data_IF_534613419034
#
_entry.id   IF_534613419034
#
_cell.length_a   1.000
_cell.length_b   1.000
_cell.length_c   1.000
_cell.angle_alpha   90.00
_cell.angle_beta   90.00
_cell.angle_gamma   90.00
#
_symmetry.space_group_name_H-M   'P 1'
#
loop_
_entity.id
_entity.type
_entity.pdbx_description
1 polymer ?
#
# COMPACT_ATOMS: atom_id res chain seq x y z
N UNK A 1 27.55 20.19 -18.25
CA UNK A 1 28.15 19.49 -16.67
C UNK A 1 27.30 20.32 -15.76
N UNK A 2 25.89 20.29 -15.98
CA UNK A 2 25.38 21.00 -14.84
C UNK A 2 25.57 20.23 -13.62
N UNK A 3 25.96 21.16 -12.95
CA UNK A 3 26.11 20.61 -11.33
C UNK A 3 24.35 20.79 -10.79
N UNK A 4 23.86 19.58 -10.22
CA UNK A 4 22.43 18.79 -9.68
C UNK A 4 22.38 19.59 -8.38
N UNK A 5 22.23 20.97 -8.41
CA UNK A 5 21.68 21.65 -7.06
C UNK A 5 20.63 21.58 -6.64
N UNK A 6 20.95 21.19 -4.85
CA UNK A 6 19.82 20.04 -3.92
C UNK A 6 18.98 21.47 -3.54
N UNK A 7 17.27 20.87 -3.45
CA UNK A 7 16.69 22.15 -3.25
C UNK A 7 16.99 22.97 -1.60
N UNK A 8 16.97 24.25 -1.63
CA UNK A 8 17.67 24.86 -0.40
C UNK A 8 17.49 24.33 1.00
N UNK A 9 16.23 23.89 1.04
CA UNK A 9 15.53 23.50 2.48
C UNK A 9 16.40 22.04 3.07
N UNK A 10 16.73 21.27 1.94
CA UNK A 10 17.41 20.32 1.54
C UNK A 10 18.98 20.29 2.38
N UNK A 11 19.25 21.59 1.65
CA UNK A 11 20.88 21.95 1.84
C UNK A 11 21.14 22.44 3.72
N UNK A 12 19.86 23.00 4.06
CA UNK A 12 20.18 22.85 5.43
C UNK A 12 19.72 21.69 6.26
N UNK A 13 19.51 20.82 5.90
CA UNK A 13 19.53 19.24 6.63
C UNK A 13 21.14 18.80 6.36
N UNK A 14 21.90 19.19 7.56
CA UNK A 14 23.25 18.62 7.53
C UNK A 14 23.83 17.49 7.29
N UNK A 15 24.67 16.88 7.93
CA UNK A 15 24.45 15.61 7.63
C UNK A 15 24.10 14.29 8.08
N UNK A 16 22.87 14.93 9.07
CA UNK A 16 22.19 13.86 10.36
C UNK A 16 20.57 14.10 9.69
N UNK A 17 19.74 13.39 10.42
CA UNK A 17 18.64 13.54 10.12
C UNK A 17 18.00 14.56 10.68
N UNK A 18 17.05 15.61 10.24
CA UNK A 18 16.65 16.75 10.52
C UNK A 18 14.81 16.85 11.01
N UNK A 19 14.29 17.48 11.82
CA UNK A 19 13.06 17.88 11.96
C UNK A 19 12.62 19.18 11.37
N UNK A 20 12.06 19.15 10.15
CA UNK A 20 11.58 20.29 9.55
C UNK A 20 9.99 20.63 9.66
N UNK A 21 9.46 21.85 9.50
CA UNK A 21 8.69 22.19 9.59
C UNK A 21 7.80 22.23 7.95
N UNK A 22 6.55 21.04 8.53
CA UNK A 22 6.21 21.28 6.79
C UNK A 22 5.06 22.09 6.71
N UNK A 23 4.33 22.07 5.80
CA UNK A 23 3.69 23.53 5.00
C UNK A 23 4.67 24.45 4.98
N UNK A 24 6.24 24.53 5.12
CA UNK A 24 6.73 26.23 4.44
C UNK A 24 7.19 25.73 3.25
N UNK A 25 7.81 24.28 3.22
CA UNK A 25 8.38 23.94 1.59
C UNK A 25 7.80 22.94 0.63
N UNK A 26 7.24 22.41 2.03
CA UNK A 26 6.19 21.29 1.25
C UNK A 26 5.54 20.51 2.20
N UNK A 27 4.33 20.11 1.90
CA UNK A 27 3.33 19.26 2.91
C UNK A 27 4.07 17.79 2.61
N UNK A 28 3.39 16.54 3.26
CA UNK A 28 3.79 15.46 3.46
C UNK A 28 2.99 14.59 3.55
N UNK A 29 2.64 13.65 2.87
CA UNK A 29 1.33 12.41 2.79
C UNK A 29 2.40 10.95 3.15
N UNK A 30 1.72 11.13 4.83
CA UNK A 30 2.36 9.54 5.77
C UNK A 30 1.28 8.49 4.94
N UNK A 31 2.15 7.01 4.63
CA UNK A 31 1.26 6.03 4.96
C UNK A 31 2.19 4.97 5.27
N UNK A 32 0.97 3.64 5.36
CA UNK A 32 1.79 2.59 5.82
C UNK A 32 2.38 1.80 4.50
N UNK A 33 4.00 1.55 4.86
CA UNK A 33 4.68 1.50 3.78
C UNK A 33 3.37 -0.37 3.15
N UNK A 34 3.24 -0.98 2.81
CA UNK A 34 2.23 -1.84 2.62
C UNK A 34 1.08 -1.09 1.43
N UNK A 35 0.66 -0.16 1.97
CA UNK A 35 -0.08 1.08 0.88
C UNK A 35 0.83 1.21 0.16
N UNK A 36 1.68 2.14 0.38
CA UNK A 36 2.59 3.26 -0.56
C UNK A 36 3.56 2.24 -1.34
N UNK A 37 4.09 1.17 -1.45
CA UNK A 37 4.89 0.18 -2.13
C UNK A 37 3.71 -0.34 -3.30
N UNK A 38 2.29 -0.19 -2.84
CA UNK A 38 1.55 -0.45 -4.30
C UNK A 38 1.08 0.77 -4.99
N UNK A 39 1.32 2.30 -4.40
CA UNK A 39 0.68 3.53 -4.60
C UNK A 39 1.85 3.54 -5.48
N UNK A 40 3.26 3.38 -5.33
CA UNK A 40 4.39 3.79 -6.22
C UNK A 40 4.27 2.74 -7.54
N UNK A 41 3.69 1.56 -7.64
CA UNK A 41 3.43 0.76 -8.91
C UNK A 41 2.49 1.84 -9.67
N UNK A 42 1.68 2.30 -9.01
CA UNK A 42 0.22 3.08 -10.08
C UNK A 42 0.81 4.56 -10.38
N UNK A 43 2.19 5.45 -9.38
CA UNK A 43 2.30 5.81 -9.57
C UNK A 43 3.48 6.13 -11.05
N UNK A 44 4.06 5.27 -11.20
CA UNK A 44 5.28 5.12 -12.01
C UNK A 44 6.54 6.19 -12.07
N UNK A 45 6.61 6.15 -13.14
CA UNK A 45 8.04 7.41 -13.23
C UNK A 45 7.34 8.95 -12.87
N UNK A 46 6.54 8.97 -12.23
CA UNK A 46 5.76 10.41 -11.84
C UNK A 46 5.98 10.77 -10.18
N UNK A 47 6.89 9.80 -9.53
CA UNK A 47 7.14 9.81 -8.26
C UNK A 47 8.84 10.84 -7.90
N UNK A 48 8.09 11.53 -7.14
CA UNK A 48 9.26 12.57 -7.03
C UNK A 48 9.81 12.03 -5.27
N UNK A 49 10.22 13.14 -4.68
CA UNK A 49 10.71 13.11 -3.66
C UNK A 49 9.85 12.12 -2.45
N UNK A 50 10.57 11.12 -1.92
CA UNK A 50 9.55 10.22 -0.93
C UNK A 50 10.86 9.55 -0.01
N UNK A 51 9.93 9.70 0.88
CA UNK A 51 11.43 9.08 2.55
C UNK A 51 10.67 7.91 3.31
N UNK A 52 11.40 6.79 3.19
CA UNK A 52 11.24 5.88 3.51
C UNK A 52 11.77 5.57 5.12
N UNK A 53 10.80 5.43 6.00
CA UNK A 53 11.26 4.40 7.34
C UNK A 53 11.29 3.35 7.87
N UNK A 54 11.97 2.60 7.64
CA UNK A 54 12.26 1.12 7.48
C UNK A 54 11.78 0.54 9.06
N UNK A 55 12.20 1.28 10.32
CA UNK A 55 11.58 0.81 11.60
C UNK A 55 10.42 1.42 11.59
N UNK A 56 9.74 2.38 11.28
CA UNK A 56 8.58 2.69 11.50
C UNK A 56 7.09 2.36 10.20
N UNK A 57 8.04 1.33 9.31
CA UNK A 57 7.42 1.05 8.13
C UNK A 57 6.51 1.90 7.81
N UNK A 58 6.85 3.04 7.10
CA UNK A 58 5.88 4.10 6.98
C UNK A 58 6.69 4.55 5.14
N UNK A 59 5.77 5.13 4.46
CA UNK A 59 6.08 5.83 3.60
C UNK A 59 5.56 7.44 3.31
N UNK A 60 6.87 8.36 3.17
CA UNK A 60 6.27 9.79 2.90
C UNK A 60 6.87 10.37 1.77
N UNK A 61 5.61 10.93 0.86
CA UNK A 61 5.12 11.78 -0.67
C UNK A 61 5.81 13.15 -0.10
N UNK A 62 6.35 13.78 -0.44
CA UNK A 62 6.69 15.41 -0.57
C UNK A 62 5.50 15.72 -1.48
N UNK A 63 4.73 16.56 -1.52
CA UNK A 63 4.07 17.25 -1.89
C UNK A 63 3.64 18.70 -1.74
N UNK A 64 2.96 19.37 -3.01
CA UNK A 64 3.14 21.05 -2.78
C UNK A 64 2.30 21.99 -1.21
N UNK A 65 3.14 22.99 -0.58
CA UNK A 65 1.81 23.10 0.60
C UNK A 65 0.29 23.24 0.08
N UNK A 66 -0.50 23.16 0.93
CA UNK A 66 -1.86 23.24 1.22
C UNK A 66 -2.27 22.06 0.49
N UNK A 67 -1.71 21.55 -0.91
CA UNK A 67 -2.49 20.72 -1.75
C UNK A 67 -3.11 19.82 -1.48
N UNK A 68 -3.13 19.20 -0.50
CA UNK A 68 -3.60 18.17 0.10
C UNK A 68 -4.85 18.72 1.68
N UNK A 69 -5.25 20.19 2.04
CA UNK A 69 -5.64 19.99 3.37
C UNK A 69 -7.08 20.01 3.63
N UNK A 70 -7.48 19.59 2.34
CA UNK A 70 -9.07 18.66 2.06
C UNK A 70 -9.06 17.33 2.35
N UNK A 71 -7.80 16.03 2.45
CA UNK A 71 -7.83 14.91 2.45
C UNK A 71 -8.51 14.47 3.54
N UNK A 72 -9.28 13.35 3.57
CA UNK A 72 -10.18 12.49 4.58
C UNK A 72 -9.51 10.78 4.37
N UNK A 73 -8.52 10.70 4.78
CA UNK A 73 -8.97 9.16 5.28
C UNK A 73 -8.21 8.51 6.00
N UNK A 74 -8.82 7.33 6.72
CA UNK A 74 -7.57 6.92 7.75
C UNK A 74 -6.71 6.56 7.81
N UNK A 75 -6.22 5.59 6.51
CA UNK A 75 -4.86 4.89 6.37
C UNK A 75 -3.68 6.27 5.58
N UNK A 76 -4.28 7.28 5.60
CA UNK A 76 -2.93 8.23 4.94
C UNK A 76 -3.19 9.50 5.98
N UNK A 77 -2.13 10.29 6.19
CA UNK A 77 -2.11 10.90 6.77
C UNK A 77 -1.34 12.21 6.45
N UNK A 78 -1.79 13.22 6.04
CA UNK A 78 -1.34 15.04 5.66
C UNK A 78 -0.60 15.27 7.09
N UNK A 79 0.77 15.65 6.80
CA UNK A 79 1.82 16.72 7.58
C UNK A 79 1.42 17.99 6.68
N UNK A 80 0.65 18.85 6.88
CA UNK A 80 0.58 20.35 7.00
C UNK A 80 1.08 21.34 7.64
N UNK A 81 0.88 22.77 7.60
CA UNK A 81 0.97 23.67 8.57
C UNK A 81 1.18 23.50 10.38
N UNK A 82 2.14 23.48 10.73
CA UNK A 82 2.13 23.29 12.66
C UNK A 82 2.30 21.60 12.80
N UNK A 83 2.64 20.94 11.60
CA UNK A 83 3.63 19.75 11.90
C UNK A 83 5.13 19.67 11.59
N UNK A 84 5.75 18.74 12.40
CA UNK A 84 7.06 18.88 11.63
C UNK A 84 7.23 17.00 11.53
N UNK A 85 8.14 16.76 10.49
CA UNK A 85 8.82 15.73 9.95
C UNK A 85 9.93 15.82 9.87
N UNK A 86 10.87 14.63 10.06
CA UNK A 86 12.46 13.79 10.34
C UNK A 86 12.46 14.38 8.68
N UNK A 87 13.16 14.38 8.30
CA UNK A 87 14.08 14.74 6.82
C UNK A 87 15.42 13.99 7.11
N UNK A 88 15.80 12.91 5.78
CA UNK A 88 17.01 12.28 6.39
C UNK A 88 18.21 13.71 5.22
N UNK A 89 19.29 13.91 5.74
CA UNK A 89 20.53 14.34 4.27
C UNK A 89 20.14 13.63 3.01
N UNK A 90 21.09 15.02 2.01
CA UNK A 90 20.12 13.90 0.82
C UNK A 90 21.07 12.67 0.34
N UNK A 91 22.59 12.48 0.93
CA UNK A 91 23.11 11.29 0.37
C UNK A 91 22.67 10.10 1.26
N UNK A 92 21.88 10.44 1.72
CA UNK A 92 21.34 9.25 2.70
C UNK A 92 19.83 8.53 1.85
N UNK A 93 20.13 7.58 0.78
CA UNK A 93 19.03 7.07 -0.13
C UNK A 93 18.96 5.49 0.69
N UNK A 94 20.31 4.60 1.42
CA UNK A 94 19.81 3.64 2.13
C UNK A 94 19.64 3.39 3.13
N UNK A 95 18.87 2.20 3.51
CA UNK A 95 18.37 1.88 5.30
C UNK A 95 20.00 1.58 6.04
N UNK A 96 19.74 0.96 7.10
CA UNK A 96 18.45 0.99 8.11
C UNK A 96 17.97 2.30 8.28
N UNK A 97 17.05 2.46 8.58
CA UNK A 97 16.58 3.45 8.92
C UNK A 97 15.28 4.63 8.27
N UNK A 98 15.93 5.92 8.15
CA UNK A 98 15.18 7.20 7.45
C UNK A 98 16.36 7.44 6.47
N UNK A 99 15.87 7.01 5.25
CA UNK A 99 16.18 7.23 4.27
C UNK A 99 15.33 7.69 2.55
N UNK A 100 16.02 8.32 1.95
CA UNK A 100 15.43 8.60 0.21
C UNK A 100 15.05 7.50 -0.20
N UNK A 101 13.77 7.41 -0.51
CA UNK A 101 13.74 5.89 -1.84
C UNK A 101 13.45 6.66 -2.24
N UNK A 102 13.29 8.07 -2.90
CA UNK A 102 13.45 8.70 -4.57
C UNK A 102 14.28 10.08 -3.63
N UNK A 103 15.22 10.66 -3.97
CA UNK A 103 16.00 11.81 -3.21
C UNK A 103 15.11 12.81 -4.16
N UNK A 104 15.61 14.31 -3.56
CA UNK A 104 15.08 14.91 -4.08
C UNK A 104 15.97 15.91 -5.32
N UNK A 105 15.34 16.33 -6.58
CA UNK A 105 15.82 16.84 -7.38
C UNK A 105 15.73 18.64 -7.24
N UNK A 106 16.23 19.39 -7.91
CA UNK A 106 15.97 20.98 -7.92
C UNK A 106 14.76 21.27 -8.38
N UNK A 107 14.43 20.14 -9.65
CA UNK A 107 13.37 20.84 -10.21
C UNK A 107 12.33 20.51 -10.22
N UNK A 108 12.30 19.17 -9.33
CA UNK A 108 10.97 18.03 -9.25
C UNK A 108 10.83 17.25 -8.11
N UNK A 109 10.94 18.19 -6.91
CA UNK A 109 10.92 17.15 -6.08
C UNK A 109 9.34 17.06 -5.17
N UNK A 110 8.30 17.83 -5.56
CA UNK A 110 7.12 17.20 -5.49
C UNK A 110 6.72 16.28 -6.40
N UNK A 111 5.68 15.30 -5.44
CA UNK A 111 4.87 14.24 -6.34
C UNK A 111 3.47 15.26 -6.56
N UNK A 112 2.89 14.85 -7.91
CA UNK A 112 1.56 15.77 -8.15
C UNK A 112 0.31 14.91 -7.11
N UNK A 113 -0.17 15.94 -6.71
CA UNK A 113 -1.13 15.71 -5.54
C UNK A 113 -2.72 14.71 -5.96
N UNK A 114 -2.49 15.67 -7.22
CA UNK A 114 -3.80 14.53 -7.97
C UNK A 114 -3.53 13.08 -8.34
N UNK A 115 -2.18 12.63 -9.07
CA UNK A 115 -1.44 11.37 -9.26
C UNK A 115 -1.87 10.39 -7.66
N UNK A 116 -0.85 11.10 -7.12
CA UNK A 116 -0.88 10.59 -5.69
C UNK A 116 -2.01 10.08 -4.90
N UNK A 117 -3.34 11.06 -5.10
CA UNK A 117 -4.41 10.74 -4.60
C UNK A 117 -5.18 9.90 -5.21
N UNK A 118 -4.97 9.70 -6.45
CA UNK A 118 -5.28 8.52 -7.66
C UNK A 118 -4.81 7.32 -6.92
N UNK A 119 -3.60 7.07 -7.17
CA UNK A 119 -2.91 6.16 -6.62
C UNK A 119 -3.25 5.43 -5.28
N UNK A 120 -3.33 6.63 -4.49
CA UNK A 120 -3.49 5.55 -3.31
C UNK A 120 -4.84 5.32 -3.37
N UNK A 121 -6.09 5.86 -3.73
CA UNK A 121 -7.47 5.44 -3.93
C UNK A 121 -7.19 4.29 -4.51
N UNK A 122 -6.56 4.02 -5.50
CA UNK A 122 -6.40 3.09 -6.52
C UNK A 122 -5.81 1.40 -5.42
N UNK A 123 -5.08 2.12 -5.06
CA UNK A 123 -4.09 0.94 -3.93
C UNK A 123 -4.92 0.42 -3.01
N UNK A 124 -6.20 1.54 -2.06
CA UNK A 124 -6.96 1.59 -1.18
C UNK A 124 -7.90 0.25 -1.96
N UNK A 125 -8.36 0.75 -2.74
CA UNK A 125 -9.66 0.28 -3.16
C UNK A 125 -9.22 -1.38 -4.05
N UNK A 126 -7.64 -1.71 -4.39
CA UNK A 126 -6.94 -2.68 -4.49
C UNK A 126 -6.87 -3.76 -3.52
N UNK A 127 -7.40 -3.33 -1.99
CA UNK A 127 -7.40 -3.58 -0.81
C UNK A 127 -8.40 -4.08 -0.62
N UNK A 128 -9.41 -3.41 -0.66
CA UNK A 128 -10.91 -3.01 -0.13
C UNK A 128 -11.89 -3.86 -1.12
N UNK A 129 -11.19 -3.72 -2.65
CA UNK A 129 -12.24 -4.56 -3.58
C UNK A 129 -11.72 -5.88 -2.59
N UNK A 130 -12.52 -6.91 -2.11
CA UNK A 130 -12.39 -8.45 -2.38
C UNK A 130 -11.86 -8.73 -4.11
N UNK A 131 -10.57 -8.55 -4.18
CA UNK A 131 -9.91 -9.67 -4.89
C UNK A 131 -10.91 -10.53 -5.78
N UNK A 132 -11.45 -10.40 -6.74
CA UNK A 132 -13.47 -10.70 -6.93
C UNK A 132 -13.68 -11.94 -5.99
N UNK A 133 -14.51 -10.99 -5.03
CA UNK A 133 -14.89 -12.13 -3.83
C UNK A 133 -15.84 -13.40 -4.93
N UNK A 134 -16.18 -12.85 -6.31
CA UNK A 134 -16.66 -13.70 -7.43
C UNK A 134 -15.88 -15.16 -7.50
N UNK A 135 -16.03 -16.45 -7.02
CA UNK A 135 -15.66 -17.60 -6.88
C UNK A 135 -16.56 -18.18 -7.72
N UNK A 136 -15.71 -19.19 -8.59
CA UNK A 136 -16.57 -20.32 -9.50
C UNK A 136 -17.14 -21.34 -8.57
N UNK A 137 -18.42 -21.35 -8.08
CA UNK A 137 -19.55 -22.44 -7.62
C UNK A 137 -18.52 -23.49 -7.79
N UNK A 138 -18.01 -24.43 -6.68
CA UNK A 138 -17.65 -25.97 -7.26
C UNK A 138 -18.97 -26.60 -7.53
N UNK A 139 -19.89 -26.71 -7.69
CA UNK A 139 -21.32 -27.44 -7.97
C UNK A 139 -21.49 -26.74 -9.45
N UNK A 140 -21.57 -25.47 -9.37
CA UNK A 140 -22.76 -25.36 -10.98
C UNK A 140 -21.60 -24.06 -12.18
N UNK A 141 -20.41 -24.30 -11.66
CA UNK A 141 -18.61 -23.48 -11.73
C UNK A 141 -19.23 -22.12 -12.56
N UNK A 142 -20.41 -21.30 -12.23
CA UNK A 142 -21.09 -20.02 -12.29
C UNK A 142 -19.79 -18.78 -11.25
N UNK A 143 -19.38 -18.18 -11.34
CA UNK A 143 -18.77 -17.17 -10.98
C UNK A 143 -20.36 -16.41 -10.01
N UNK A 144 -19.88 -16.28 -9.19
CA UNK A 144 -20.61 -15.70 -7.54
C UNK A 144 -20.08 -15.01 -6.96
N UNK A 145 -20.24 -13.59 -6.82
CA UNK A 145 -19.58 -12.42 -5.99
C UNK A 145 -20.42 -12.96 -4.24
N UNK A 146 -20.90 -14.05 -4.02
CA UNK A 146 -21.09 -13.63 -2.63
C UNK A 146 -21.29 -15.74 -2.03
N UNK A 147 -19.87 -15.96 -2.31
CA UNK A 147 -19.48 -17.16 -1.84
C UNK A 147 -19.94 -18.05 -0.28
N UNK A 148 -20.38 -18.79 0.01
CA UNK A 148 -20.43 -19.46 0.94
C UNK A 148 -19.86 -20.31 1.01
N UNK A 149 -18.62 -20.58 2.16
CA UNK A 149 -17.69 -21.42 2.50
C UNK A 149 -18.64 -22.43 3.14
N UNK A 150 -18.06 -23.76 2.74
CA UNK A 150 -19.47 -25.09 2.53
C UNK A 150 -17.73 -26.07 3.60
N UNK A 151 -16.63 -25.95 2.99
CA UNK A 151 -15.98 -26.94 3.55
C UNK A 151 -14.21 -26.41 3.47
N UNK A 152 -13.32 -26.87 4.40
CA UNK A 152 -11.80 -26.69 4.13
C UNK A 152 -11.50 -27.75 3.76
N UNK A 153 -10.86 -28.36 2.67
CA UNK A 153 -10.01 -29.82 2.84
C UNK A 153 -8.79 -29.36 3.09
N UNK A 154 -8.34 -30.14 4.30
CA UNK A 154 -7.09 -30.40 4.91
C UNK A 154 -6.04 -31.17 3.49
N UNK A 155 -4.92 -30.80 3.81
CA UNK A 155 -3.83 -30.98 2.83
C UNK A 155 -2.83 -31.72 3.82
N UNK A 156 -1.99 -33.15 3.40
CA UNK A 156 -0.97 -33.85 4.32
C UNK A 156 -0.01 -33.15 4.15
N UNK A 157 0.52 -31.93 2.81
CA UNK A 157 1.69 -31.60 2.56
C UNK A 157 1.36 -30.18 2.07
N UNK A 158 0.74 -29.49 2.14
CA UNK A 158 0.45 -27.96 2.03
C UNK A 158 -0.84 -27.58 2.40
N UNK A 159 -0.94 -26.09 2.07
CA UNK A 159 -1.97 -25.25 3.09
C UNK A 159 -3.84 -26.14 2.62
N UNK A 160 -4.29 -25.54 3.00
CA UNK A 160 -5.52 -26.51 3.49
C UNK A 160 -6.70 -25.65 2.42
N UNK A 161 -7.03 -26.45 1.34
CA UNK A 161 -8.16 -25.48 0.38
C UNK A 161 -9.56 -25.20 0.86
N UNK A 162 -9.57 -23.89 0.95
CA UNK A 162 -11.46 -23.75 1.11
C UNK A 162 -11.92 -23.77 -0.14
N UNK A 163 -13.22 -24.58 -0.39
CA UNK A 163 -14.50 -25.18 -1.41
C UNK A 163 -15.68 -23.63 -0.59
N UNK A 164 -15.82 -23.52 -1.63
CA UNK A 164 -17.12 -22.51 -2.17
C UNK A 164 -18.16 -22.88 -2.92
N UNK A 165 -19.73 -22.52 -2.69
CA UNK A 165 -20.74 -22.63 -3.39
C UNK A 165 -21.59 -21.06 -3.76
N UNK A 166 -22.21 -21.16 -4.64
CA UNK A 166 -23.50 -19.94 -4.67
C UNK A 166 -24.29 -20.39 -3.63
N UNK A 167 -24.97 -19.25 -3.15
CA UNK A 167 -25.94 -19.50 -2.19
C UNK A 167 -27.49 -20.46 -2.46
N UNK A 168 -27.29 -20.29 -3.89
CA UNK A 168 -28.53 -21.18 -4.51
C UNK A 168 -28.08 -22.72 -4.68
N UNK A 169 -27.00 -23.12 -4.31
CA UNK A 169 -26.08 -24.50 -4.16
C UNK A 169 -25.67 -24.69 -3.11
N UNK A 170 -25.79 -23.84 -2.09
CA UNK A 170 -26.29 -23.90 -0.54
C UNK A 170 -26.54 -25.02 0.42
N UNK A 171 -27.74 -24.96 0.08
CA UNK A 171 -28.69 -25.95 0.47
C UNK A 171 -28.33 -27.19 0.77
N UNK A 172 -27.70 -27.63 -0.83
CA UNK A 172 -27.63 -29.17 -1.66
C UNK A 172 -26.38 -29.69 -1.12
N UNK A 173 -25.59 -28.79 -0.37
CA UNK A 173 -24.33 -29.33 0.12
C UNK A 173 -24.14 -29.13 1.90
N UNK A 174 -24.43 -30.68 1.76
CA UNK A 174 -24.50 -30.61 3.46
C UNK A 174 -23.20 -30.61 4.13
N UNK A 175 -22.40 -29.87 5.38
CA UNK A 175 -21.38 -30.02 6.39
C UNK A 175 -21.13 -31.00 6.52
N UNK A 176 -19.75 -31.85 6.00
CA UNK A 176 -19.66 -33.20 6.01
C UNK A 176 -18.62 -34.07 5.33
N UNK A 177 -18.21 -35.20 5.29
CA UNK A 177 -17.05 -35.31 4.15
C UNK A 177 -17.38 -36.18 3.34
N UNK A 178 -16.97 -35.71 2.46
CA UNK A 178 -17.34 -35.96 0.38
C UNK A 178 -17.41 -37.59 0.47
N UNK A 179 -17.72 -38.13 -0.46
CA UNK A 179 -17.31 -39.74 -1.56
C UNK A 179 -15.61 -39.71 -1.13
N UNK A 180 -15.13 -39.00 -1.92
CA UNK A 180 -13.78 -39.05 -1.98
C UNK A 180 -12.45 -39.50 -0.55
N UNK A 181 -13.40 -38.67 0.73
CA UNK A 181 -12.40 -39.17 1.93
C UNK A 181 -12.72 -40.73 2.31
N UNK A 182 -14.36 -40.95 1.83
CA UNK A 182 -14.43 -42.31 1.89
C UNK A 182 -13.23 -43.45 1.54
N UNK A 183 -12.66 -42.81 0.32
CA UNK A 183 -11.59 -43.84 -0.41
C UNK A 183 -9.86 -43.90 0.40
N UNK A 184 -10.17 -43.01 1.55
CA UNK A 184 -8.85 -42.84 2.14
C UNK A 184 -8.91 -43.56 3.45
N UNK A 185 -9.70 -43.50 3.86
CA UNK A 185 -9.67 -44.72 5.16
C UNK A 185 -8.56 -45.78 4.56
N UNK A 186 -7.76 -45.98 5.90
CA UNK A 186 -6.74 -47.20 5.84
C UNK A 186 -7.70 -48.10 6.46
N UNK A 187 -7.51 -49.35 5.53
CA UNK A 187 -7.88 -50.83 6.05
C UNK A 187 -6.95 -50.80 7.03
#
# INVERSE_FOLDING_TARGET
>A
MTIDSVPRWVQLCGREVQALPAGQWWDAVRVPLSLGVRALEYLGDDVRAVIKDDYGSMLCWLIRPGSADHWQSPQVQVLGQNCHMAVPPQHRTFGPGLHWHVPPTREQYWTSTKRLHSALHTALAATTLPRSLARNCCRCERSTEAPVLVRIIESPVGPARAVYVCPDCAPQCPPGPGRLEQSLSPR
#
